data_IF_745925544081
#
_entry.id   IF_745925544081
#
_cell.length_a   1.000
_cell.length_b   1.000
_cell.length_c   1.000
_cell.angle_alpha   90.00
_cell.angle_beta   90.00
_cell.angle_gamma   90.00
#
_symmetry.space_group_name_H-M   'P 1'
#
loop_
_entity.id
_entity.type
_entity.pdbx_description
1 polymer ?
#
# COMPACT_ATOMS: atom_id res chain seq x y z
N UNK A 1 -10.31 19.50 17.57
CA UNK A 1 -10.35 18.23 16.84
C UNK A 1 -9.85 18.26 15.77
N UNK A 2 -8.67 17.57 15.37
CA UNK A 2 -8.10 17.22 14.04
C UNK A 2 -8.85 17.01 13.30
N UNK A 3 -9.01 17.17 11.76
CA UNK A 3 -10.02 16.57 10.60
C UNK A 3 -9.41 14.95 10.94
N UNK A 4 -10.43 14.02 10.92
CA UNK A 4 -10.20 12.89 10.37
C UNK A 4 -9.70 12.26 9.11
N UNK A 5 -9.73 11.28 8.73
CA UNK A 5 -9.25 10.75 7.14
C UNK A 5 -10.49 11.19 6.47
N UNK A 6 -11.57 10.20 7.15
CA UNK A 6 -13.26 9.80 6.36
C UNK A 6 -13.72 11.26 6.24
N UNK A 7 -13.47 12.47 6.99
CA UNK A 7 -14.19 13.95 7.13
C UNK A 7 -13.32 14.81 5.48
N UNK A 8 -11.87 14.75 5.64
CA UNK A 8 -11.40 15.21 4.84
C UNK A 8 -11.47 14.46 3.16
N UNK A 9 -11.90 13.27 3.10
CA UNK A 9 -12.14 12.59 2.05
C UNK A 9 -13.27 12.92 2.06
N UNK A 10 -14.39 13.01 2.82
CA UNK A 10 -15.44 13.62 2.26
C UNK A 10 -16.59 12.32 2.16
N UNK A 11 -16.48 11.55 2.76
CA UNK A 11 -16.69 10.31 3.25
C UNK A 11 -17.52 9.18 4.13
N UNK A 12 -17.73 10.62 5.42
CA UNK A 12 -17.98 10.33 6.31
C UNK A 12 -19.58 9.60 6.60
N UNK A 13 -20.36 9.81 5.39
CA UNK A 13 -21.54 9.13 5.46
C UNK A 13 -21.56 7.81 4.75
N UNK A 14 -20.76 7.31 3.88
CA UNK A 14 -20.63 5.68 3.72
C UNK A 14 -20.58 4.86 4.39
N UNK A 15 -21.49 3.85 4.30
CA UNK A 15 -21.60 2.62 5.36
C UNK A 15 -21.31 1.48 4.67
N UNK A 16 -19.79 1.02 5.71
CA UNK A 16 -19.15 0.06 4.90
C UNK A 16 -19.50 -1.35 6.10
N UNK A 17 -20.27 -1.51 6.87
CA UNK A 17 -20.70 -2.63 6.88
C UNK A 17 -21.00 -3.73 6.51
N UNK A 18 -20.12 -5.17 7.04
CA UNK A 18 -20.29 -5.83 6.68
C UNK A 18 -19.50 -6.06 5.38
N UNK A 19 -18.69 -5.30 5.22
CA UNK A 19 -17.40 -5.35 3.94
C UNK A 19 -15.91 -5.50 5.04
N UNK A 20 -15.22 -6.25 4.61
CA UNK A 20 -13.52 -7.08 5.18
C UNK A 20 -12.64 -6.05 4.67
N UNK A 21 -12.12 -5.62 5.70
CA UNK A 21 -10.33 -4.34 5.02
C UNK A 21 -9.24 -4.72 5.52
N UNK A 22 -8.23 -5.41 4.94
CA UNK A 22 -6.94 -5.39 5.34
C UNK A 22 -6.21 -4.31 4.85
N UNK A 23 -5.32 -3.68 6.07
CA UNK A 23 -4.50 -2.49 6.09
C UNK A 23 -3.29 -3.10 6.28
N UNK A 24 -2.32 -3.54 4.91
CA UNK A 24 -0.76 -3.40 5.54
C UNK A 24 -0.29 -2.48 5.95
N UNK A 25 0.55 -2.44 7.36
CA UNK A 25 1.58 -1.58 7.37
C UNK A 25 0.54 -0.92 8.68
N UNK A 26 -0.53 -1.48 9.47
CA UNK A 26 -1.43 -0.63 10.26
C UNK A 26 -1.43 -0.58 11.97
N UNK A 27 0.11 -0.90 12.11
CA UNK A 27 0.24 -0.45 13.42
C UNK A 27 0.65 0.65 13.76
N UNK A 28 0.85 1.27 13.24
CA UNK A 28 1.21 2.96 13.06
C UNK A 28 1.30 4.08 11.58
N UNK A 29 1.04 5.40 12.06
CA UNK A 29 1.14 6.56 10.76
C UNK A 29 -0.09 6.30 10.26
N UNK A 30 0.49 6.43 8.60
CA UNK A 30 -0.72 6.28 7.40
C UNK A 30 -1.78 5.16 7.92
N UNK A 31 -1.39 4.08 7.95
CA UNK A 31 -1.90 2.78 7.63
C UNK A 31 -3.21 2.46 8.71
N UNK A 32 -1.81 2.69 10.06
CA UNK A 32 -3.36 2.83 11.33
C UNK A 32 -4.38 3.79 10.98
N UNK A 33 -3.93 5.32 10.96
CA UNK A 33 -5.45 6.23 10.66
C UNK A 33 -6.42 5.29 9.65
N UNK A 34 -5.57 5.08 8.30
CA UNK A 34 -7.10 4.41 7.53
C UNK A 34 -7.45 3.30 7.96
N UNK A 35 -7.27 2.25 8.81
CA UNK A 35 -7.53 1.48 9.73
C UNK A 35 -8.56 1.59 10.01
N UNK A 36 -8.43 2.79 11.08
CA UNK A 36 -9.57 3.34 12.01
C UNK A 36 -10.73 4.24 11.69
N UNK A 37 -10.27 4.75 10.51
CA UNK A 37 -11.01 5.44 9.17
C UNK A 37 -12.54 4.51 8.79
N UNK A 38 -11.67 3.03 8.35
CA UNK A 38 -12.73 2.25 7.55
C UNK A 38 -13.39 1.48 9.09
N UNK A 39 -12.63 1.03 10.33
CA UNK A 39 -13.91 0.75 10.79
C UNK A 39 -14.78 1.27 11.57
N UNK A 40 -14.70 3.29 11.54
CA UNK A 40 -15.64 4.46 11.64
C UNK A 40 -16.32 4.44 10.69
N UNK A 41 -16.11 4.09 9.56
CA UNK A 41 -17.02 4.05 8.26
C UNK A 41 -17.78 2.66 8.18
N UNK A 42 -17.38 1.48 9.47
CA UNK A 42 -18.33 -0.07 9.44
C UNK A 42 -17.63 -1.29 8.86
N UNK A 43 -16.40 -1.09 8.36
CA UNK A 43 -15.61 -2.01 8.25
C UNK A 43 -15.36 -2.88 9.23
N UNK A 44 -15.15 -4.38 8.84
CA UNK A 44 -14.31 -5.03 9.76
C UNK A 44 -13.06 -4.77 9.28
N UNK A 45 -11.82 -5.25 10.27
CA UNK A 45 -10.56 -4.86 9.64
C UNK A 45 -9.85 -5.68 10.45
N UNK A 46 -8.68 -6.09 8.98
CA UNK A 46 -7.81 -7.10 9.62
C UNK A 46 -6.35 -6.08 9.58
N UNK A 47 -5.61 -5.56 10.91
CA UNK A 47 -4.20 -5.61 10.99
C UNK A 47 -3.18 -6.11 10.72
N UNK A 48 -2.32 -5.45 9.90
CA UNK A 48 -0.94 -5.83 9.99
C UNK A 48 -0.04 -5.17 10.02
N UNK A 49 1.12 -6.06 10.63
CA UNK A 49 2.13 -5.46 10.93
C UNK A 49 3.38 -6.06 11.80
N UNK A 50 4.19 -5.88 12.20
CA UNK A 50 5.54 -6.37 13.08
C UNK A 50 5.48 -6.38 14.51
N UNK A 51 5.22 -5.32 14.68
CA UNK A 51 4.96 -4.84 15.86
C UNK A 51 3.66 -5.51 16.79
N UNK A 52 3.37 -6.67 17.52
CA UNK A 52 2.36 -7.06 18.02
C UNK A 52 1.44 -6.15 19.02
N UNK A 53 2.58 -6.01 20.00
CA UNK A 53 1.53 -4.75 20.92
C UNK A 53 1.17 -3.35 20.46
N UNK A 54 1.73 -2.46 19.30
CA UNK A 54 1.16 -1.47 18.84
C UNK A 54 0.03 -2.59 17.22
N UNK A 55 -0.16 -3.48 16.69
CA UNK A 55 -1.13 -4.19 16.60
C UNK A 55 -2.41 -4.31 17.53
N UNK A 56 -2.00 -5.19 18.33
CA UNK A 56 -3.09 -5.62 19.24
C UNK A 56 -3.74 -4.01 20.20
N UNK A 57 -3.21 -2.95 19.97
CA UNK A 57 -3.89 -1.51 20.33
C UNK A 57 -4.72 -1.32 19.50
N UNK A 58 -4.46 -1.32 18.04
CA UNK A 58 -5.18 -0.73 16.63
C UNK A 58 -6.36 -1.92 17.38
N UNK A 59 -5.95 -2.90 17.23
CA UNK A 59 -7.19 -4.09 17.39
C UNK A 59 -8.20 -3.48 18.25
N UNK A 60 -8.29 -3.19 19.70
CA UNK A 60 -9.04 -2.76 20.97
C UNK A 60 -9.25 -1.57 21.05
N UNK A 61 -9.36 -0.49 19.85
CA UNK A 61 -9.55 0.35 19.10
C UNK A 61 -10.91 0.27 18.66
N UNK A 62 -10.50 -0.96 16.81
CA UNK A 62 -11.39 -0.87 16.59
C UNK A 62 -12.46 -1.54 17.26
N UNK A 63 -12.36 -2.71 17.89
CA UNK A 63 -13.37 -3.41 18.46
C UNK A 63 -14.33 -2.42 19.42
N UNK A 64 -13.48 -1.95 20.07
CA UNK A 64 -14.05 -0.65 20.87
C UNK A 64 -15.57 0.33 20.10
N UNK A 65 -15.23 0.46 18.92
CA UNK A 65 -16.19 0.91 17.93
C UNK A 65 -17.26 -0.26 17.74
N UNK A 66 -17.05 -1.29 17.67
CA UNK A 66 -18.11 -2.66 17.97
C UNK A 66 -18.01 -3.26 16.45
N UNK A 67 -16.52 -3.17 16.26
CA UNK A 67 -16.08 -3.97 15.02
C UNK A 67 -15.26 -5.21 14.94
N UNK A 68 -15.41 -5.87 14.07
CA UNK A 68 -14.77 -7.13 14.17
C UNK A 68 -13.27 -6.71 13.68
N UNK A 69 -12.01 -7.03 14.57
CA UNK A 69 -11.15 -6.76 13.82
C UNK A 69 -9.91 -7.81 14.38
N UNK A 70 -8.80 -8.22 14.07
CA UNK A 70 -7.92 -8.96 14.58
C UNK A 70 -6.55 -8.71 13.81
N UNK A 71 -5.67 -9.26 14.19
CA UNK A 71 -3.94 -8.64 13.89
C UNK A 71 -3.66 -9.97 13.54
N UNK A 72 -2.36 -9.72 12.04
CA UNK A 72 -2.07 -10.82 11.85
C UNK A 72 -0.28 -10.07 11.91
N UNK A 73 0.39 -10.95 12.36
CA UNK A 73 1.84 -10.61 12.78
C UNK A 73 2.84 -10.87 11.01
N UNK A 74 3.16 -10.38 10.24
CA UNK A 74 4.43 -10.45 9.24
C UNK A 74 5.13 -10.01 9.16
N UNK A 75 6.44 -10.46 8.97
CA UNK A 75 7.74 -9.28 7.91
C UNK A 75 7.63 -9.77 6.36
N UNK A 76 7.61 -7.80 5.26
CA UNK A 76 7.22 -8.56 4.54
C UNK A 76 8.69 -8.84 3.68
N UNK A 77 9.57 -9.06 4.64
CA UNK A 77 11.00 -9.60 3.88
C UNK A 77 11.16 -10.97 3.66
N UNK A 78 10.12 -11.27 4.29
CA UNK A 78 9.85 -12.78 4.45
C UNK A 78 8.60 -13.21 3.44
N UNK A 79 9.07 -14.23 2.23
CA UNK A 79 7.81 -14.81 1.57
C UNK A 79 7.04 -15.78 2.25
N UNK A 80 7.37 -16.27 3.35
CA UNK A 80 7.13 -17.18 4.00
C UNK A 80 5.45 -16.06 4.88
N UNK A 81 6.39 -15.27 5.33
CA UNK A 81 5.19 -14.38 6.15
C UNK A 81 4.29 -13.89 5.49
N UNK A 82 4.89 -13.62 4.02
CA UNK A 82 3.71 -12.91 3.44
C UNK A 82 2.92 -13.64 3.07
N UNK A 83 2.58 -14.81 2.70
CA UNK A 83 1.60 -16.37 2.49
C UNK A 83 1.29 -16.78 3.48
N UNK A 84 1.98 -16.48 4.94
CA UNK A 84 0.72 -16.50 5.87
C UNK A 84 0.12 -15.85 6.02
N UNK A 85 0.17 -14.69 6.03
CA UNK A 85 -0.42 -13.19 5.94
C UNK A 85 -1.86 -13.47 4.86
N UNK A 86 -1.69 -13.97 3.66
CA UNK A 86 -2.57 -14.13 2.73
C UNK A 86 -3.41 -15.49 3.15
N UNK A 87 -2.70 -16.52 4.05
CA UNK A 87 -3.49 -17.58 4.74
C UNK A 87 -4.71 -17.12 5.07
N UNK A 88 -4.33 -16.14 6.56
CA UNK A 88 -4.80 -15.92 7.51
C UNK A 88 -6.16 -15.07 6.84
N UNK A 89 -5.95 -14.15 6.03
CA UNK A 89 -6.98 -13.33 5.13
C UNK A 89 -8.35 -14.49 4.74
N UNK A 90 -7.38 -15.10 4.28
CA UNK A 90 -8.53 -16.40 3.51
C UNK A 90 -9.21 -17.47 4.39
N UNK A 91 -8.72 -17.82 5.60
CA UNK A 91 -9.43 -18.06 7.13
C UNK A 91 -10.13 -16.89 7.91
N UNK A 92 -10.15 -15.77 7.43
CA UNK A 92 -10.93 -14.85 8.21
C UNK A 92 -12.20 -14.38 7.03
N UNK A 93 -11.87 -14.31 5.81
CA UNK A 93 -13.06 -14.08 5.21
C UNK A 93 -12.81 -14.58 3.48
N UNK A 94 -14.22 -15.16 2.97
CA UNK A 94 -14.63 -15.08 1.68
C UNK A 94 -14.29 -14.28 0.78
N UNK A 95 -14.73 -13.18 1.06
CA UNK A 95 -14.79 -11.79 0.37
C UNK A 95 -14.05 -10.55 1.38
N UNK A 96 -12.81 -10.05 0.13
CA UNK A 96 -12.30 -8.79 0.89
C UNK A 96 -12.54 -8.22 0.08
N UNK A 97 -13.18 -7.26 0.65
CA UNK A 97 -13.49 -6.16 -0.19
C UNK A 97 -12.61 -4.90 -0.72
N UNK A 98 -11.97 -4.49 0.38
CA UNK A 98 -10.66 -3.73 0.63
C UNK A 98 -9.39 -4.28 1.06
N UNK A 99 -8.39 -3.85 0.01
CA UNK A 99 -7.00 -4.69 0.17
C UNK A 99 -6.03 -3.05 0.20
N UNK A 100 -5.39 -2.68 1.16
CA UNK A 100 -4.81 -1.52 1.03
C UNK A 100 -3.25 -2.22 1.20
N UNK A 101 -2.40 -1.67 0.41
CA UNK A 101 -1.34 -2.24 0.52
C UNK A 101 -0.36 -0.57 0.77
N UNK A 102 -0.05 -0.63 1.92
CA UNK A 102 0.19 0.62 2.81
C UNK A 102 1.49 0.23 3.28
N UNK A 103 1.86 -1.37 3.56
CA UNK A 103 3.18 -1.48 4.04
C UNK A 103 4.86 -1.28 3.39
N UNK A 104 5.53 -0.59 4.07
CA UNK A 104 6.41 0.13 3.45
C UNK A 104 7.53 1.08 3.77
N UNK A 105 8.44 1.64 3.52
CA UNK A 105 9.31 2.22 3.96
C UNK A 105 10.24 2.53 3.03
N UNK A 106 11.37 3.70 3.48
CA UNK A 106 12.57 3.83 3.07
C UNK A 106 13.67 3.63 4.06
N UNK A 107 14.65 2.59 3.62
CA UNK A 107 16.34 1.52 4.15
C UNK A 107 17.22 1.75 3.95
N UNK A 108 17.72 2.83 5.01
CA UNK A 108 19.07 2.81 4.92
C UNK A 108 20.25 2.23 3.73
N UNK A 109 20.58 0.98 4.74
CA UNK A 109 21.49 -0.02 4.48
C UNK A 109 21.06 -1.50 3.36
N UNK A 110 21.73 -1.04 2.53
CA UNK A 110 21.62 -1.87 1.11
C UNK A 110 22.31 -3.07 1.56
N UNK A 111 20.97 -4.01 1.35
CA UNK A 111 20.87 -5.23 1.36
C UNK A 111 20.22 -6.46 0.14
N UNK A 112 20.61 -7.26 0.06
CA UNK A 112 19.94 -8.42 -0.33
C UNK A 112 19.20 -9.13 0.11
N UNK A 113 17.77 -9.41 0.24
CA UNK A 113 17.27 -10.66 0.55
C UNK A 113 17.33 -11.86 0.29
N UNK A 114 16.74 -12.75 0.71
CA UNK A 114 17.05 -14.35 0.27
C UNK A 114 16.31 -14.73 -0.77
N UNK A 115 15.80 -14.03 -1.75
CA UNK A 115 15.38 -13.95 -3.00
C UNK A 115 16.90 -13.51 -3.93
N UNK A 116 17.69 -12.53 -3.24
CA UNK A 116 18.60 -11.78 -4.05
C UNK A 116 18.11 -10.25 -4.79
N UNK A 117 17.17 -9.98 -3.94
CA UNK A 117 16.47 -8.65 -4.23
C UNK A 117 17.02 -7.66 -3.17
N UNK A 118 17.15 -6.18 -3.71
CA UNK A 118 17.21 -5.42 -3.12
C UNK A 118 16.33 -5.32 -1.63
N UNK A 119 16.53 -4.95 -0.42
CA UNK A 119 15.42 -5.00 0.85
C UNK A 119 14.52 -3.99 0.64
N UNK A 120 14.71 -2.69 -0.06
CA UNK A 120 13.57 -1.67 -0.31
C UNK A 120 12.62 -2.10 -1.38
N UNK A 121 13.14 -2.74 -2.37
CA UNK A 121 12.04 -3.11 -3.10
C UNK A 121 11.36 -4.34 -3.14
N UNK A 122 12.07 -5.33 -1.97
CA UNK A 122 11.53 -6.96 -1.76
C UNK A 122 10.41 -6.40 -1.13
N UNK A 123 10.41 -5.53 0.37
CA UNK A 123 9.64 -5.12 1.24
C UNK A 123 8.50 -4.01 0.60
N UNK A 124 8.69 -3.02 -0.17
CA UNK A 124 7.85 -1.99 -1.11
C UNK A 124 7.14 -2.65 -2.00
N UNK A 125 7.49 -3.45 -2.72
CA UNK A 125 7.06 -3.99 -3.89
C UNK A 125 6.99 -5.71 -4.79
N UNK A 126 7.67 -6.23 -4.29
CA UNK A 126 7.34 -8.05 -4.24
C UNK A 126 6.60 -8.52 -3.48
N UNK A 127 6.81 -7.82 -1.80
CA UNK A 127 5.81 -8.42 -0.84
C UNK A 127 4.26 -8.04 -0.96
N UNK A 128 3.85 -6.64 -1.40
CA UNK A 128 2.38 -6.34 -1.61
C UNK A 128 2.13 -7.18 -3.54
N UNK A 129 3.30 -6.90 -4.20
CA UNK A 129 2.54 -7.78 -5.19
C UNK A 129 2.39 -9.46 -4.62
N UNK A 130 3.49 -10.22 -4.14
CA UNK A 130 3.17 -11.34 -4.08
C UNK A 130 1.78 -11.59 -3.31
N UNK A 131 1.19 -10.49 -2.10
CA UNK A 131 0.15 -10.80 -1.47
C UNK A 131 -1.12 -10.34 -2.45
N UNK A 132 -1.36 -9.56 -2.93
CA UNK A 132 -2.15 -9.73 -4.16
C UNK A 132 -2.83 -10.62 -4.95
N UNK A 133 -1.49 -11.37 -5.25
CA UNK A 133 -1.18 -12.37 -5.81
C UNK A 133 -2.25 -13.55 -5.48
N UNK A 134 -2.03 -13.74 -4.36
CA UNK A 134 -2.63 -14.86 -3.17
C UNK A 134 -3.64 -14.71 -2.84
N UNK A 135 -4.03 -13.47 -2.89
CA UNK A 135 -5.48 -13.40 -2.40
C UNK A 135 -6.61 -12.74 -3.29
N UNK A 136 -6.09 -12.93 -4.76
CA UNK A 136 -7.05 -12.71 -6.03
C UNK A 136 -7.99 -13.45 -5.99
N UNK A 137 -8.47 -14.89 -5.66
CA UNK A 137 -9.43 -15.15 -5.53
C UNK A 137 -10.25 -14.77 -4.28
N UNK A 138 -9.89 -14.26 -3.09
CA UNK A 138 -10.43 -14.14 -2.23
C UNK A 138 -11.28 -12.77 -2.20
N UNK A 139 -10.57 -11.94 -3.13
CA UNK A 139 -11.15 -10.43 -3.26
C UNK A 139 -12.39 -10.40 -3.69
N UNK A 140 -13.65 -9.70 -3.50
CA UNK A 140 -15.20 -9.35 -3.73
C UNK A 140 -15.04 -8.97 -4.90
N UNK A 141 -15.87 -9.44 -5.53
CA UNK A 141 -15.75 -8.86 -7.28
C UNK A 141 -16.25 -7.17 -7.76
N UNK A 142 -16.67 -6.79 -6.78
CA UNK A 142 -16.29 -5.22 -6.40
C UNK A 142 -15.58 -4.84 -5.83
N UNK A 143 -14.29 -5.56 -5.28
CA UNK A 143 -12.92 -5.35 -4.67
C UNK A 143 -12.47 -3.55 -4.65
N UNK A 144 -11.71 -3.22 -4.06
CA UNK A 144 -11.00 -1.99 -4.21
C UNK A 144 -9.26 -2.32 -3.34
N UNK A 145 -8.58 -1.99 -4.55
CA UNK A 145 -7.08 -2.66 -4.11
C UNK A 145 -6.14 -1.16 -4.16
N UNK A 146 -5.63 -0.60 -3.10
CA UNK A 146 -5.52 0.81 -3.18
C UNK A 146 -3.84 0.41 -2.05
N UNK A 147 -2.89 1.06 -3.51
CA UNK A 147 -1.27 0.87 -3.17
C UNK A 147 -1.03 2.24 -3.36
N UNK A 148 -0.38 2.24 -2.10
CA UNK A 148 0.78 3.41 -1.36
C UNK A 148 2.19 3.86 -1.82
N UNK A 149 2.19 4.84 -2.94
CA UNK A 149 3.10 4.72 -3.56
C UNK A 149 4.15 6.18 -3.07
N UNK A 150 4.32 7.25 -3.78
CA UNK A 150 4.77 8.22 -3.02
C UNK A 150 5.24 9.88 -4.09
N UNK A 151 5.08 10.87 -4.41
CA UNK A 151 5.49 11.70 -5.16
C UNK A 151 7.60 11.26 -5.23
N UNK A 152 8.00 10.84 -4.34
CA UNK A 152 9.32 10.29 -4.97
C UNK A 152 9.63 9.60 -6.34
N UNK A 153 7.87 8.82 -6.92
CA UNK A 153 8.46 7.85 -8.03
C UNK A 153 8.99 8.68 -9.04
N UNK A 154 9.28 10.33 -9.03
CA UNK A 154 9.06 11.32 -10.24
C UNK A 154 10.68 10.88 -10.36
N UNK A 155 11.13 11.40 -11.33
CA UNK A 155 12.45 11.95 -12.17
C UNK A 155 13.39 10.29 -11.61
N UNK A 156 12.82 9.63 -11.97
CA UNK A 156 13.79 8.03 -11.98
C UNK A 156 12.82 7.41 -12.87
N UNK A 157 13.83 6.40 -13.59
CA UNK A 157 13.43 5.19 -13.96
C UNK A 157 13.71 3.64 -13.68
N UNK A 158 12.80 2.74 -14.41
CA UNK A 158 12.94 1.41 -13.32
C UNK A 158 14.64 0.64 -13.89
N UNK A 159 15.34 0.56 -12.89
CA UNK A 159 16.30 0.45 -13.35
C UNK A 159 16.57 -1.45 -12.74
N UNK A 160 16.20 -1.95 -13.78
CA UNK A 160 15.91 -3.52 -13.42
C UNK A 160 17.57 -4.52 -13.20
N UNK A 161 18.55 -4.20 -13.39
CA UNK A 161 20.13 -4.62 -12.86
C UNK A 161 20.00 -4.48 -11.04
N UNK A 162 19.29 -2.54 -10.94
CA UNK A 162 19.80 -2.36 -9.57
C UNK A 162 18.77 -3.00 -8.40
N UNK A 163 17.61 -3.85 -9.04
CA UNK A 163 17.01 -4.65 -8.06
C UNK A 163 17.50 -5.58 -7.55
N UNK A 164 18.61 -6.21 -8.02
CA UNK A 164 19.10 -7.19 -7.49
C UNK A 164 20.79 -6.96 -7.33
N UNK A 165 21.02 -6.04 -7.55
CA UNK A 165 22.26 -5.55 -6.92
C UNK A 165 22.55 -3.97 -5.64
N UNK A 166 23.35 -4.36 -4.68
CA UNK A 166 23.72 -3.37 -3.57
C UNK A 166 24.71 -2.68 -4.01
N UNK A 167 25.38 -2.94 -5.38
CA UNK A 167 26.74 -2.04 -5.56
C UNK A 167 26.30 -0.56 -5.81
N UNK A 168 26.66 0.40 -5.13
CA UNK A 168 27.02 1.84 -4.96
C UNK A 168 25.52 2.38 -4.50
N UNK A 169 24.91 1.75 -3.11
CA UNK A 169 23.63 1.55 -3.17
C UNK A 169 23.63 2.96 -2.86
N UNK A 170 21.94 3.66 -2.57
CA UNK A 170 21.69 4.44 -2.13
C UNK A 170 19.87 4.63 -1.80
N UNK A 171 19.70 4.33 -0.61
CA UNK A 171 18.24 4.41 0.09
C UNK A 171 17.42 5.03 -0.08
N UNK A 172 17.75 6.37 -0.82
CA UNK A 172 16.60 7.29 -1.71
C UNK A 172 16.11 6.67 -3.05
N UNK A 173 17.18 6.68 -4.03
CA UNK A 173 17.05 5.60 -4.87
C UNK A 173 16.28 4.48 -5.07
N UNK A 174 16.66 3.49 -4.53
CA UNK A 174 15.93 2.59 -4.03
C UNK A 174 14.52 2.85 -3.48
N UNK A 175 14.13 3.39 -2.95
CA UNK A 175 12.88 4.22 -2.69
C UNK A 175 12.46 4.40 -3.26
N UNK A 176 13.04 5.53 -4.07
CA UNK A 176 12.43 6.11 -5.53
C UNK A 176 11.65 5.26 -6.47
N UNK A 177 12.84 4.26 -6.89
CA UNK A 177 12.45 2.79 -7.84
C UNK A 177 11.05 2.17 -7.49
N UNK A 178 10.94 1.46 -5.76
CA UNK A 178 10.09 0.63 -5.26
C UNK A 178 8.83 1.60 -5.49
N UNK A 179 9.00 3.02 -5.47
CA UNK A 179 7.80 3.74 -5.00
C UNK A 179 7.56 4.01 -6.80
N UNK A 180 7.95 3.77 -7.99
CA UNK A 180 8.00 3.81 -8.80
C UNK A 180 7.23 2.69 -9.76
N UNK A 181 7.84 1.59 -8.88
CA UNK A 181 7.30 0.01 -9.32
C UNK A 181 6.05 -0.27 -8.56
N UNK A 182 5.53 0.74 -7.55
CA UNK A 182 4.70 0.62 -7.26
C UNK A 182 2.80 1.47 -7.96
N UNK A 183 3.89 2.18 -8.78
CA UNK A 183 2.43 2.98 -9.71
C UNK A 183 1.91 2.00 -10.80
N UNK A 184 3.34 1.64 -11.20
CA UNK A 184 3.37 0.68 -12.85
C UNK A 184 2.67 -0.47 -12.34
N UNK A 185 2.94 -1.27 -11.13
CA UNK A 185 2.14 -2.56 -10.40
C UNK A 185 0.86 -2.43 -10.94
N UNK A 186 0.30 -0.92 -9.59
CA UNK A 186 -1.45 -0.60 -9.63
C UNK A 186 -2.17 -0.92 -11.06
N UNK A 187 -1.34 0.24 -11.98
CA UNK A 187 -1.59 0.27 -13.33
C UNK A 187 -1.76 -0.86 -13.95
N UNK A 188 -0.73 -1.69 -14.09
CA UNK A 188 -0.26 -3.11 -14.51
C UNK A 188 -1.61 -3.84 -14.33
N UNK A 189 -2.08 -3.91 -12.99
CA UNK A 189 -2.72 -4.73 -12.32
C UNK A 189 -4.27 -4.82 -13.14
N UNK A 190 -4.53 -3.23 -12.85
CA UNK A 190 -5.75 -2.14 -13.37
C UNK A 190 -5.90 -3.04 -14.38
N UNK A 191 -5.25 -2.91 -15.63
CA UNK A 191 -5.52 -3.10 -17.07
C UNK A 191 -5.60 -4.78 -16.84
N UNK A 192 -5.02 -5.97 -16.36
CA UNK A 192 -5.30 -7.25 -16.18
C UNK A 192 -7.16 -7.39 -15.13
N UNK A 193 -7.01 -6.77 -14.90
CA UNK A 193 -8.72 -7.22 -13.98
C UNK A 193 -9.82 -6.53 -15.01
N UNK A 194 -9.40 -5.61 -15.75
CA UNK A 194 -10.09 -4.86 -16.72
C UNK A 194 -10.48 -6.53 -17.78
N UNK A 195 -9.81 -7.25 -17.66
CA UNK A 195 -10.32 -8.42 -19.03
C UNK A 195 -11.06 -8.95 -18.27
N UNK A 196 -10.98 -9.43 -16.91
CA UNK A 196 -11.83 -10.36 -16.30
C UNK A 196 -13.32 -9.84 -16.20
N UNK A 197 -14.63 -10.72 -15.56
CA UNK A 197 -15.89 -10.90 -15.62
C UNK A 197 -15.61 -9.91 -14.28
N UNK A 198 -14.47 -9.42 -13.17
CA UNK A 198 -14.95 -8.59 -11.79
C UNK A 198 -14.48 -6.94 -11.81
N UNK A 199 -15.34 -6.37 -11.34
CA UNK A 199 -15.09 -5.25 -11.12
C UNK A 199 -14.28 -4.45 -10.15
N UNK A 200 -13.23 -5.26 -9.69
CA UNK A 200 -12.37 -4.91 -9.12
C UNK A 200 -11.68 -3.48 -9.38
N UNK A 201 -11.43 -2.74 -8.72
CA UNK A 201 -10.41 -1.74 -8.60
C UNK A 201 -8.96 -1.79 -8.36
N UNK A 202 -8.15 -1.42 -9.36
CA UNK A 202 -6.91 -1.03 -8.73
C UNK A 202 -5.95 0.19 -9.42
N UNK A 203 -5.77 1.08 -7.84
CA UNK A 203 -5.09 2.85 -7.70
C UNK A 203 -3.99 2.85 -6.81
N UNK A 204 -3.29 3.82 -7.51
CA UNK A 204 -2.00 3.98 -6.20
C UNK A 204 -1.93 5.96 -6.09
N UNK A 205 -1.44 5.60 -5.09
CA UNK A 205 -1.63 6.92 -4.44
C UNK A 205 -0.69 7.40 -3.94
N UNK A 206 -0.19 8.72 -3.42
CA UNK A 206 0.86 9.04 -2.17
C UNK A 206 -0.20 10.37 -1.38
N UNK A 207 0.84 10.10 -0.17
CA UNK A 207 -0.09 10.45 0.40
C UNK A 207 0.76 12.45 1.02
N UNK A 208 1.37 12.60 0.38
CA UNK A 208 1.76 13.98 0.53
C UNK A 208 3.07 14.08 1.85
N UNK A 209 3.83 14.84 1.86
CA UNK A 209 5.03 14.87 2.65
C UNK A 209 4.19 14.84 4.03
N UNK A 210 4.73 13.61 4.88
CA UNK A 210 4.51 14.34 6.33
C UNK A 210 5.72 13.98 6.71
N UNK A 211 6.07 14.87 8.02
CA UNK A 211 6.83 15.19 8.84
C UNK A 211 6.48 14.08 10.07
N UNK A 212 7.66 13.57 10.50
CA UNK A 212 7.67 12.74 11.62
C UNK A 212 7.13 11.58 10.97
N UNK A 213 6.64 10.61 9.54
CA UNK A 213 6.44 9.75 8.92
C UNK A 213 8.35 8.59 9.21
N UNK A 214 7.97 7.45 8.95
CA UNK A 214 8.87 6.68 8.84
C UNK A 214 10.41 7.11 8.25
N UNK A 215 9.64 8.13 7.30
CA UNK A 215 10.75 9.11 6.38
C UNK A 215 11.63 9.74 7.09
N UNK A 216 11.00 10.39 8.34
CA UNK A 216 11.67 11.66 9.07
C UNK A 216 12.91 10.60 9.74
N UNK A 217 12.62 9.78 10.17
CA UNK A 217 13.73 8.72 11.15
C UNK A 217 15.31 8.52 10.16
N UNK A 218 15.40 8.51 8.65
CA UNK A 218 16.13 8.52 8.00
C UNK A 218 16.98 9.47 8.26
N UNK A 219 16.42 11.01 8.32
CA UNK A 219 17.50 12.67 8.62
C UNK A 219 18.49 12.14 9.37
N UNK A 220 19.97 12.41 8.83
CA UNK A 220 20.85 12.33 9.66
C UNK A 220 20.83 13.72 10.96
N UNK A 221 21.38 13.68 12.28
CA UNK A 221 21.66 14.06 13.17
C UNK A 221 20.29 14.16 14.08
N UNK A 222 20.41 15.78 14.30
CA UNK A 222 19.21 16.25 15.09
C UNK A 222 17.45 16.41 14.31
N UNK A 223 18.03 16.48 13.12
CA UNK A 223 17.16 16.59 12.54
C UNK A 223 15.78 16.19 11.90
N UNK A 224 15.87 14.92 12.93
CA UNK A 224 14.05 14.38 12.81
C UNK A 224 13.62 15.02 14.08
N UNK A 225 13.97 15.20 14.60
CA UNK A 225 13.88 15.71 16.27
C UNK A 225 13.18 17.59 15.95
N UNK A 226 13.86 18.16 14.91
CA UNK A 226 13.72 19.47 14.82
C UNK A 226 12.26 19.35 13.57
N UNK A 227 12.70 18.07 12.80
CA UNK A 227 11.30 18.21 11.47
C UNK A 227 9.85 17.22 12.53
N UNK A 228 10.04 16.82 13.82
CA UNK A 228 8.57 16.44 14.44
C UNK A 228 8.23 17.64 15.35
N UNK A 229 8.82 18.80 15.34
CA UNK A 229 8.37 19.97 15.41
C UNK A 229 7.81 20.87 14.29
N UNK A 230 7.88 20.22 13.53
CA UNK A 230 7.32 21.45 11.98
C UNK A 230 6.10 20.93 11.51
N UNK A 231 5.36 19.95 12.13
CA UNK A 231 4.04 19.42 12.49
C UNK A 231 3.22 20.64 11.98
N UNK A 232 3.72 21.83 12.71
CA UNK A 232 2.70 23.14 12.24
C UNK A 232 2.86 24.30 11.33
N UNK A 233 3.61 23.85 10.55
CA UNK A 233 4.10 24.79 9.40
C UNK A 233 2.96 24.16 8.24
N UNK A 234 2.21 25.69 7.41
CA UNK A 234 1.35 25.24 6.35
C UNK A 234 1.86 24.37 4.71
N UNK A 235 2.80 23.75 5.03
CA UNK A 235 3.49 22.96 3.84
C UNK A 235 3.38 21.48 4.19
N UNK A 236 3.05 21.10 5.09
CA UNK A 236 3.64 19.95 5.63
C UNK A 236 1.91 19.33 5.94
N UNK A 237 1.96 17.65 5.35
CA UNK A 237 0.68 17.21 5.72
C UNK A 237 0.87 16.56 6.86
N UNK A 238 -0.62 16.34 7.31
CA UNK A 238 -0.81 15.00 8.50
C UNK A 238 -1.13 14.09 8.09
N UNK A 239 -0.84 13.56 8.98
CA UNK A 239 -1.06 12.00 9.20
C UNK A 239 -2.41 11.36 8.60
N UNK A 240 -3.62 12.48 9.32
CA UNK A 240 -5.31 12.21 8.34
C UNK A 240 -5.49 12.97 6.91
N UNK A 241 -4.67 13.65 6.98
CA UNK A 241 -4.42 14.16 5.38
C UNK A 241 -4.14 12.90 4.38
N UNK A 242 -2.66 12.84 4.96
CA UNK A 242 -2.37 11.48 4.33
C UNK A 242 -3.09 10.39 4.42
N UNK A 243 -4.13 9.93 5.20
CA UNK A 243 -4.70 8.46 5.42
C UNK A 243 -5.93 9.02 4.19
N UNK A 244 -6.28 10.46 4.06
CA UNK A 244 -7.78 10.89 3.23
C UNK A 244 -7.59 10.07 1.76
N UNK A 245 -6.48 9.92 1.12
CA UNK A 245 -6.58 9.88 -0.31
C UNK A 245 -6.98 8.26 -0.53
N UNK A 246 -6.20 7.21 0.78
CA UNK A 246 -6.44 6.35 0.95
C UNK A 246 -7.63 5.60 1.17
N UNK A 247 -7.87 6.03 2.07
CA UNK A 247 -9.76 6.15 2.97
C UNK A 247 -10.54 6.49 1.71
N UNK A 248 -10.39 7.45 0.77
CA UNK A 248 -10.99 8.04 -0.36
C UNK A 248 -11.07 7.03 -1.54
N UNK A 249 -10.06 6.26 -1.82
CA UNK A 249 -10.05 5.20 -2.93
C UNK A 249 -10.45 4.02 -2.11
N UNK A 250 -10.34 4.04 -1.23
CA UNK A 250 -11.23 2.25 -0.49
C UNK A 250 -12.41 2.51 0.33
N UNK A 251 -13.09 3.70 -0.13
CA UNK A 251 -14.27 3.90 0.06
C UNK A 251 -15.40 4.98 -0.47
N UNK A 252 -15.05 5.85 -1.23
CA UNK A 252 -15.73 6.68 -2.20
C UNK A 252 -16.34 6.35 -3.04
N UNK A 253 -17.84 6.37 -3.39
CA UNK A 253 -18.50 5.93 -4.51
C UNK A 253 -17.94 7.09 -5.83
N UNK A 254 -17.36 8.00 -5.73
CA UNK A 254 -17.07 8.55 -6.81
C UNK A 254 -16.00 8.61 -7.22
N UNK A 255 -15.13 6.75 -6.91
CA UNK A 255 -14.44 6.52 -7.58
C UNK A 255 -14.83 5.04 -7.52
N UNK A 256 -15.81 4.53 -7.81
CA UNK A 256 -16.09 3.37 -8.28
C UNK A 256 -15.93 2.79 -9.56
N UNK A 257 -16.08 3.29 -10.37
CA UNK A 257 -15.30 3.22 -11.78
C UNK A 257 -14.47 3.72 -12.36
N UNK A 258 -13.34 3.92 -11.67
CA UNK A 258 -12.07 4.48 -11.58
C UNK A 258 -11.06 3.55 -11.04
N UNK A 259 -10.07 2.86 -12.17
CA UNK A 259 -8.94 1.91 -12.22
C UNK A 259 -8.02 2.56 -12.75
N UNK A 260 -6.57 2.20 -11.97
CA UNK A 260 -5.32 2.34 -13.16
C UNK A 260 -5.06 3.73 -12.84
N UNK A 261 -5.61 4.21 -12.17
CA UNK A 261 -4.94 6.15 -11.64
C UNK A 261 -4.22 6.10 -10.77
N UNK A 262 -3.66 6.88 -10.57
CA UNK A 262 -3.01 7.97 -9.73
C UNK A 262 -3.56 8.74 -8.89
N UNK A 263 -3.35 8.88 -7.49
CA UNK A 263 -4.05 9.88 -6.99
C UNK A 263 -3.51 10.60 -6.03
N UNK A 264 -3.55 11.99 -5.51
CA UNK A 264 -3.06 12.92 -4.51
C UNK A 264 -4.04 13.69 -3.84
N UNK A 265 -4.05 14.70 -2.96
CA UNK A 265 -5.09 15.12 -2.27
C UNK A 265 -6.32 14.57 -2.36
N UNK A 266 -6.72 13.35 -2.59
CA UNK A 266 -8.20 12.73 -2.92
C UNK A 266 -8.38 12.90 -4.43
N UNK A 267 -7.56 13.79 -5.23
CA UNK A 267 -7.76 13.55 -6.29
C UNK A 267 -7.13 13.01 -7.90
N UNK A 268 -7.57 12.69 -8.74
CA UNK A 268 -6.46 12.01 -9.72
C UNK A 268 -5.71 13.30 -10.40
N UNK A 269 -4.37 12.75 -10.66
CA UNK A 269 -3.11 13.13 -11.24
C UNK A 269 -2.17 12.32 -12.12
N UNK A 270 -1.86 13.05 -12.66
CA UNK A 270 -0.82 13.11 -13.78
C UNK A 270 0.24 12.18 -12.96
N UNK A 271 0.79 10.63 -13.27
CA UNK A 271 1.65 9.71 -12.73
C UNK A 271 2.87 10.17 -13.86
N UNK A 272 4.18 10.03 -13.45
CA UNK A 272 5.50 10.39 -13.82
C UNK A 272 5.66 9.74 -15.83
N UNK A 273 6.03 10.19 -16.68
CA UNK A 273 6.18 9.30 -18.10
C UNK A 273 6.66 8.22 -18.00
N UNK A 274 7.90 7.60 -16.87
CA UNK A 274 8.25 6.43 -16.58
C UNK A 274 6.84 5.36 -15.77
N UNK A 275 6.36 6.18 -14.90
CA UNK A 275 4.79 4.89 -14.75
C UNK A 275 4.18 4.82 -15.60
N UNK A 276 4.25 5.64 -17.12
CA UNK A 276 2.99 5.48 -17.87
C UNK A 276 3.42 4.69 -18.86
N UNK A 277 5.19 4.38 -18.85
CA UNK A 277 5.48 3.13 -19.93
C UNK A 277 4.72 1.90 -19.88
N UNK A 278 3.88 1.27 -20.89
CA UNK A 278 3.17 -0.20 -20.78
C UNK A 278 4.34 -0.95 -21.16
N UNK A 279 5.54 -0.83 -21.93
CA UNK A 279 6.98 -1.73 -21.11
C UNK A 279 7.27 -1.98 -20.60
N UNK A 280 7.33 -1.14 -20.03
CA UNK A 280 8.04 -1.35 -18.68
C UNK A 280 7.25 -1.95 -17.51
N UNK A 281 6.04 -1.24 -17.64
CA UNK A 281 4.68 -2.84 -16.73
C UNK A 281 4.44 -3.49 -17.19
N UNK A 282 5.07 -3.82 -18.08
CA UNK A 282 4.34 -5.23 -18.09
C UNK A 282 5.64 -6.01 -17.90
N UNK A 283 7.07 -5.77 -18.17
CA UNK A 283 8.50 -6.23 -17.93
C UNK A 283 8.27 -6.37 -16.58
N UNK A 284 7.75 -5.33 -15.54
CA UNK A 284 7.90 -5.31 -14.12
C UNK A 284 7.33 -6.37 -13.25
N UNK A 285 6.23 -6.49 -13.83
CA UNK A 285 5.27 -7.33 -13.86
C UNK A 285 5.54 -8.98 -13.77
N UNK A 286 6.43 -9.24 -15.28
CA UNK A 286 6.85 -10.83 -15.35
C UNK A 286 7.71 -10.81 -14.34
N UNK A 287 8.70 -9.76 -14.36
CA UNK A 287 10.10 -10.45 -13.61
C UNK A 287 9.95 -9.80 -11.81
N UNK A 288 8.47 -9.20 -12.14
CA UNK A 288 7.72 -9.56 -10.53
C UNK A 288 7.71 -11.03 -10.21
N UNK A 289 7.23 -11.81 -11.10
CA UNK A 289 6.47 -13.10 -10.91
C UNK A 289 7.72 -14.23 -11.15
N UNK A 290 8.49 -13.96 -11.61
CA UNK A 290 10.16 -14.35 -11.99
C UNK A 290 10.26 -14.80 -10.41
N UNK A 291 10.66 -13.72 -10.06
CA UNK A 291 11.83 -13.45 -8.85
C UNK A 291 11.50 -13.68 -7.56
N UNK A 292 9.61 -13.95 -7.64
CA UNK A 292 9.18 -14.38 -6.28
C UNK A 292 8.62 -16.35 -6.65
N UNK A 293 8.79 -16.92 -7.74
CA UNK A 293 8.99 -17.99 -8.34
C UNK A 293 7.76 -18.62 -8.33
N UNK A 294 7.04 -17.40 -9.14
CA UNK A 294 5.32 -18.11 -8.94
C UNK A 294 4.96 -18.12 -10.49
N UNK A 295 3.51 -18.69 -10.88
CA UNK A 295 2.82 -18.13 -12.01
C UNK A 295 2.32 -17.21 -12.04
N UNK A 296 2.27 -15.80 -13.14
CA UNK A 296 2.20 -15.03 -13.81
C UNK A 296 0.40 -15.01 -13.23
N UNK A 297 0.42 -13.80 -12.57
CA UNK A 297 -1.31 -13.49 -11.77
C UNK A 297 -2.03 -13.37 -12.88
N UNK A 298 -3.00 -13.27 -13.54
CA UNK A 298 -3.65 -12.75 -14.36
C UNK A 298 -3.39 -12.76 -15.75
N UNK A 299 -2.26 -14.09 -16.09
CA UNK A 299 -1.85 -14.46 -17.38
C UNK A 299 -2.40 -14.35 -18.35
N UNK A 300 -2.34 -13.70 -19.71
CA UNK A 300 -3.82 -13.51 -20.71
C UNK A 300 -3.70 -15.36 -21.05
N UNK A 301 -4.91 -16.00 -21.21
CA UNK A 301 -5.01 -17.56 -21.48
C UNK A 301 -5.74 -18.22 -20.36
N UNK A 302 -5.69 -17.95 -18.96
CA UNK A 302 -6.60 -19.04 -17.70
C UNK A 302 -7.81 -17.80 -17.74
N UNK A 303 -8.80 -18.76 -18.22
CA UNK A 303 -10.56 -18.91 -17.97
C UNK A 303 -10.99 -19.68 -17.24
#
# INVERSE_FOLDING_TARGET
>A
MGDRPEHIAGVEHVDLAGKHALVTGSTSGIGRETALALGRLGADVMVHGRDAAAGAAVVDELTAMGREATFQQADYASVDDVRGLAAAVQEWTDDLDVLCNNAGGLFRDGRLTDLGVEYTFHVNHLAPYLLTAELLETLADDARIVTTSSGAHRGVELDFEAIESVDSYSGFRAYQRSKLANVLFSTALAHRLDRTDRSISSNAFHPGAIPGSGFSRFLPGPLPRLFATLDRLPMTTTVAEGAATAVSLAASPRVDDVSGRYFADCEPKEPSAAARDRATQRRLWEQSADLLEIDEPLADGRQ
#
